data_IF_891902326790
#
_entry.id   IF_891902326790
#
_cell.length_a   1.000
_cell.length_b   1.000
_cell.length_c   1.000
_cell.angle_alpha   90.00
_cell.angle_beta   90.00
_cell.angle_gamma   90.00
#
_symmetry.space_group_name_H-M   'P 1'
#
loop_
_entity.id
_entity.type
_entity.pdbx_description
1 polymer ?
#
# COMPACT_ATOMS: atom_id res chain seq x y z
N UNK A 1 9.76 -18.82 0.62
CA UNK A 1 10.67 -17.91 0.63
C UNK A 1 9.95 -16.17 0.26
N UNK A 2 10.46 -15.48 0.48
CA UNK A 2 9.60 -13.80 0.51
C UNK A 2 10.23 -13.16 -0.78
N UNK A 3 9.06 -13.41 -2.15
CA UNK A 3 9.35 -13.41 -3.22
C UNK A 3 9.42 -11.91 -3.34
N UNK A 4 10.25 -11.12 -4.07
CA UNK A 4 10.38 -9.72 -4.93
C UNK A 4 9.33 -9.72 -5.59
N UNK A 5 8.37 -8.63 -5.56
CA UNK A 5 7.62 -8.03 -6.41
C UNK A 5 7.51 -7.08 -6.86
N UNK A 6 9.02 -6.29 -7.01
CA UNK A 6 9.09 -5.03 -7.76
C UNK A 6 11.01 -5.11 -8.04
N UNK A 7 11.62 -4.25 -8.99
CA UNK A 7 12.71 -4.57 -8.62
C UNK A 7 12.91 -2.65 -9.47
N UNK A 8 13.63 -2.00 -9.52
CA UNK A 8 14.57 -0.67 -9.73
C UNK A 8 15.41 -0.30 -8.76
N UNK A 9 14.95 1.31 -9.24
CA UNK A 9 16.06 2.19 -9.19
C UNK A 9 15.07 3.18 -7.95
N UNK A 10 15.47 3.43 -6.72
CA UNK A 10 14.97 4.84 -5.86
C UNK A 10 16.10 6.08 -6.08
N UNK A 11 15.00 7.08 -6.69
CA UNK A 11 16.03 8.24 -7.20
C UNK A 11 15.78 9.36 -5.97
N UNK A 12 16.74 10.11 -5.98
CA UNK A 12 16.37 11.52 -4.96
C UNK A 12 17.39 12.54 -5.53
N UNK A 13 17.33 13.72 -6.32
CA UNK A 13 18.00 14.17 -6.71
C UNK A 13 19.17 13.92 -8.06
N UNK A 14 20.65 13.88 -7.38
CA UNK A 14 21.52 13.27 -8.55
C UNK A 14 21.67 11.54 -7.81
N UNK A 15 21.89 10.69 -7.12
CA UNK A 15 21.30 10.09 -5.92
C UNK A 15 20.49 8.72 -6.98
N UNK A 16 21.04 7.50 -7.24
CA UNK A 16 20.02 6.04 -8.06
C UNK A 16 20.43 5.12 -7.13
N UNK A 17 20.00 4.58 -6.36
CA UNK A 17 20.02 3.25 -5.57
C UNK A 17 18.51 2.39 -5.63
N UNK A 18 19.98 1.10 -6.36
CA UNK A 18 19.18 0.10 -7.01
C UNK A 18 18.45 -0.86 -5.72
N UNK A 19 17.31 -1.36 -5.77
CA UNK A 19 16.16 -1.71 -4.83
C UNK A 19 15.58 -2.73 -5.24
N UNK A 20 15.24 -3.36 -4.56
CA UNK A 20 14.23 -4.22 -4.17
C UNK A 20 13.20 -4.59 -3.34
N UNK A 21 11.76 -4.58 -3.67
CA UNK A 21 10.49 -4.88 -2.47
C UNK A 21 10.32 -6.15 -2.59
N UNK A 22 10.06 -6.48 -1.51
CA UNK A 22 9.47 -7.45 -1.01
C UNK A 22 8.36 -7.50 0.16
N UNK A 23 7.11 -8.11 0.01
CA UNK A 23 5.81 -7.69 0.91
C UNK A 23 6.07 -8.11 2.50
N UNK A 24 6.08 -7.18 3.20
CA UNK A 24 6.49 -7.33 4.79
C UNK A 24 5.60 -7.32 5.54
N UNK A 25 3.98 -7.06 5.10
CA UNK A 25 3.24 -7.50 5.52
C UNK A 25 1.79 -7.97 4.40
N UNK A 26 0.99 -8.67 4.38
CA UNK A 26 -0.12 -9.59 3.81
C UNK A 26 -0.80 -10.29 4.51
N UNK A 27 -2.65 -9.64 4.76
CA UNK A 27 -3.33 -10.91 4.98
C UNK A 27 -2.99 -12.43 4.33
N UNK A 28 -3.20 -13.70 5.11
CA UNK A 28 -3.06 -14.35 4.64
C UNK A 28 -4.43 -14.68 4.57
N UNK A 29 -4.87 -14.49 3.05
CA UNK A 29 -5.90 -15.20 2.32
C UNK A 29 -6.32 -16.47 1.31
N UNK A 30 -7.10 -17.45 2.24
CA UNK A 30 -7.36 -18.89 1.71
C UNK A 30 -8.30 -18.76 0.31
N UNK A 31 -7.26 -19.23 -0.63
CA UNK A 31 -8.09 -19.06 -1.47
C UNK A 31 -8.57 -20.51 -1.62
N UNK A 32 -9.80 -20.58 -1.62
CA UNK A 32 -11.16 -21.49 -2.18
C UNK A 32 -10.86 -21.72 -3.64
N UNK A 33 -11.31 -22.93 -3.99
CA UNK A 33 -11.73 -23.05 -5.72
C UNK A 33 -12.81 -23.74 -5.67
N UNK A 34 -13.70 -23.89 -6.83
CA UNK A 34 -14.51 -24.33 -6.94
C UNK A 34 -14.49 -25.75 -7.41
N UNK A 35 -15.03 -26.83 -6.66
CA UNK A 35 -15.00 -28.26 -7.19
C UNK A 35 -16.15 -28.82 -7.28
N UNK A 36 -16.41 -29.89 -8.24
CA UNK A 36 -17.51 -30.66 -8.00
C UNK A 36 -18.06 -31.28 -7.01
N UNK A 37 -18.78 -31.35 -6.13
CA UNK A 37 -18.89 -32.19 -4.92
C UNK A 37 -18.88 -33.79 -4.90
N UNK A 38 -19.68 -34.32 -6.33
CA UNK A 38 -19.57 -35.84 -6.93
C UNK A 38 -18.35 -36.51 -7.34
N UNK A 39 -17.86 -35.28 -8.01
CA UNK A 39 -16.72 -36.02 -8.92
C UNK A 39 -15.06 -35.84 -8.06
N UNK A 40 -15.46 -34.79 -7.20
CA UNK A 40 -13.74 -33.94 -6.50
C UNK A 40 -13.14 -32.93 -7.35
N UNK A 41 -14.11 -32.71 -8.93
CA UNK A 41 -12.59 -32.48 -9.77
C UNK A 41 -13.08 -30.97 -10.01
N UNK A 42 -12.00 -30.27 -10.43
CA UNK A 42 -11.80 -28.77 -10.19
C UNK A 42 -13.16 -28.03 -11.49
N UNK A 43 -13.64 -27.08 -11.16
CA UNK A 43 -14.56 -26.73 -12.21
C UNK A 43 -13.76 -25.74 -12.77
N UNK A 44 -13.65 -25.60 -14.22
CA UNK A 44 -13.72 -24.63 -15.26
C UNK A 44 -14.95 -23.39 -15.63
N UNK A 45 -14.45 -22.16 -15.26
CA UNK A 45 -15.68 -20.94 -15.27
C UNK A 45 -15.08 -20.52 -16.83
N UNK A 46 -16.42 -20.88 -17.86
CA UNK A 46 -16.38 -19.36 -18.78
C UNK A 46 -16.61 -18.64 -18.77
N UNK A 47 -16.42 -17.79 -19.87
CA UNK A 47 -17.45 -16.19 -20.09
C UNK A 47 -18.48 -16.12 -20.98
N UNK A 48 -19.17 -15.78 -21.07
CA UNK A 48 -20.51 -15.44 -22.11
C UNK A 48 -20.75 -14.43 -22.22
N UNK A 49 -20.81 -13.64 -23.31
CA UNK A 49 -21.55 -12.66 -23.90
C UNK A 49 -22.89 -12.35 -23.64
N UNK A 50 -23.64 -11.73 -22.67
CA UNK A 50 -24.77 -11.80 -22.46
C UNK A 50 -25.41 -11.40 -23.48
N UNK A 51 -25.50 -10.75 -24.26
CA UNK A 51 -26.39 -10.36 -25.50
C UNK A 51 -26.33 -11.43 -26.48
N UNK A 52 -25.38 -12.43 -26.69
CA UNK A 52 -25.38 -12.93 -27.59
C UNK A 52 -25.24 -14.89 -27.37
N UNK A 53 -25.26 -14.82 -26.03
CA UNK A 53 -25.19 -16.27 -25.21
C UNK A 53 -24.33 -16.85 -26.00
N UNK A 54 -22.55 -16.28 -25.87
CA UNK A 54 -21.97 -17.04 -26.98
C UNK A 54 -20.44 -17.00 -26.05
N UNK A 55 -19.90 -17.95 -26.06
CA UNK A 55 -18.52 -18.03 -25.40
C UNK A 55 -17.91 -16.88 -26.23
N UNK A 56 -16.62 -16.08 -25.13
CA UNK A 56 -16.09 -15.16 -25.17
C UNK A 56 -14.38 -15.21 -24.41
N UNK A 57 -13.70 -15.44 -25.57
CA UNK A 57 -12.30 -15.56 -24.83
C UNK A 57 -11.60 -13.71 -24.23
N UNK A 58 -11.04 -14.13 -22.97
CA UNK A 58 -10.97 -13.34 -22.18
C UNK A 58 -9.40 -12.38 -22.57
N UNK A 59 -9.07 -12.81 -23.72
CA UNK A 59 -7.85 -12.10 -25.15
C UNK A 59 -8.94 -11.05 -25.91
N UNK A 60 -10.27 -11.18 -26.37
CA UNK A 60 -11.46 -10.48 -26.82
C UNK A 60 -11.71 -9.67 -25.93
N UNK A 61 -11.26 -9.15 -24.89
CA UNK A 61 -12.07 -8.68 -23.79
C UNK A 61 -11.53 -7.20 -23.81
N UNK A 62 -11.85 -5.82 -23.87
CA UNK A 62 -11.74 -4.71 -23.85
C UNK A 62 -12.54 -4.26 -22.32
N UNK A 63 -11.44 -3.48 -21.31
CA UNK A 63 -12.15 -2.65 -20.41
C UNK A 63 -13.11 -1.67 -21.12
N UNK A 64 -13.79 -1.27 -20.11
CA UNK A 64 -14.78 -0.25 -20.13
C UNK A 64 -14.85 0.38 -18.79
N UNK A 65 -14.97 1.97 -18.50
CA UNK A 65 -15.28 2.70 -17.51
C UNK A 65 -16.21 3.24 -17.94
N UNK A 66 -17.13 3.81 -17.66
CA UNK A 66 -18.17 5.25 -17.16
C UNK A 66 -17.55 6.23 -16.54
N UNK A 67 -17.72 7.38 -17.19
CA UNK A 67 -17.45 8.51 -16.94
C UNK A 67 -18.57 9.27 -16.03
N UNK A 68 -18.54 10.54 -15.26
CA UNK A 68 -19.02 10.86 -14.13
C UNK A 68 -20.20 11.76 -15.31
N UNK A 69 -19.90 12.15 -16.54
CA UNK A 69 -20.87 12.46 -17.56
C UNK A 69 -21.75 11.34 -18.10
N UNK A 70 -22.08 10.38 -17.54
CA UNK A 70 -22.41 8.87 -18.38
C UNK A 70 -21.59 8.73 -20.12
N UNK A 71 -20.61 9.02 -20.00
CA UNK A 71 -19.76 8.26 -21.70
C UNK A 71 -19.26 7.65 -20.77
N UNK A 72 -19.01 6.17 -21.60
CA UNK A 72 -18.47 5.20 -21.71
C UNK A 72 -17.03 4.81 -22.30
N UNK A 73 -15.80 4.54 -21.89
CA UNK A 73 -15.17 4.93 -22.50
C UNK A 73 -14.16 3.07 -22.40
N UNK A 74 -13.40 2.70 -23.70
CA UNK A 74 -13.44 1.70 -24.25
C UNK A 74 -11.94 1.71 -23.80
N UNK A 75 -11.47 0.59 -23.37
CA UNK A 75 -9.38 0.83 -22.68
C UNK A 75 -9.35 -0.40 -23.53
N UNK A 76 -8.41 -0.47 -24.63
CA UNK A 76 -7.98 -1.70 -25.11
C UNK A 76 -6.32 -2.01 -24.10
N UNK A 77 -5.63 -3.10 -24.49
CA UNK A 77 -5.01 -3.12 -23.99
C UNK A 77 -3.50 -2.28 -24.64
N UNK A 78 -3.38 -2.15 -25.98
CA UNK A 78 -2.58 -0.79 -26.65
C UNK A 78 -2.71 0.26 -25.88
N UNK A 79 -3.76 1.04 -25.93
CA UNK A 79 -4.22 2.48 -25.03
C UNK A 79 -3.71 2.36 -23.95
N UNK A 80 -3.34 1.16 -23.24
CA UNK A 80 -3.40 1.28 -21.91
C UNK A 80 -1.72 1.27 -21.57
N UNK A 81 -1.19 0.84 -22.70
CA UNK A 81 0.33 0.76 -22.77
C UNK A 81 0.99 2.18 -23.23
N UNK A 82 0.36 2.87 -24.00
CA UNK A 82 0.52 4.00 -24.71
C UNK A 82 0.03 5.34 -23.29
N UNK A 83 -0.81 5.41 -22.75
CA UNK A 83 -0.64 6.19 -21.15
C UNK A 83 0.17 5.67 -20.30
N UNK A 84 0.77 4.94 -20.36
CA UNK A 84 1.57 4.45 -19.19
C UNK A 84 3.27 4.90 -19.11
N UNK A 85 3.48 5.43 -18.33
CA UNK A 85 4.79 6.36 -17.82
C UNK A 85 6.32 5.18 -18.07
N UNK A 86 7.07 5.94 -19.23
CA UNK A 86 8.08 5.18 -19.07
C UNK A 86 9.09 4.43 -17.97
N UNK A 87 8.61 5.39 -16.55
CA UNK A 87 9.70 5.32 -15.69
C UNK A 87 9.00 3.84 -14.78
N UNK A 88 8.74 2.68 -15.48
CA UNK A 88 8.10 1.93 -14.43
C UNK A 88 9.20 1.08 -13.64
N UNK A 89 10.73 1.31 -13.44
CA UNK A 89 11.30 1.19 -13.08
C UNK A 89 12.35 2.21 -12.02
N UNK A 90 11.58 3.10 -12.48
CA UNK A 90 12.47 4.14 -11.07
C UNK A 90 11.26 4.65 -10.06
N UNK A 91 11.55 4.55 -8.81
CA UNK A 91 11.13 5.15 -8.06
C UNK A 91 11.69 6.37 -7.37
N UNK A 92 10.91 7.45 -7.40
CA UNK A 92 11.44 9.15 -7.64
C UNK A 92 10.89 9.74 -6.24
N UNK A 93 12.07 10.20 -5.36
CA UNK A 93 11.38 10.59 -4.15
C UNK A 93 11.25 12.38 -4.61
N UNK A 94 10.39 12.56 -3.97
CA UNK A 94 9.63 14.09 -4.19
C UNK A 94 10.44 14.95 -2.95
N UNK A 95 10.33 14.27 -1.86
CA UNK A 95 10.46 15.26 -1.05
C UNK A 95 10.79 14.61 0.32
N UNK A 96 11.47 15.13 1.15
CA UNK A 96 11.50 14.55 2.67
C UNK A 96 10.45 15.18 3.73
N UNK A 97 9.84 14.22 4.34
CA UNK A 97 8.99 14.59 5.56
C UNK A 97 9.29 14.34 7.01
N UNK A 98 8.84 14.98 8.22
CA UNK A 98 9.01 14.04 9.37
C UNK A 98 8.11 12.68 9.85
N UNK A 99 8.52 11.76 9.99
CA UNK A 99 7.66 10.67 10.20
C UNK A 99 5.94 10.93 10.98
N UNK A 100 6.07 12.04 12.20
CA UNK A 100 5.12 12.41 12.74
C UNK A 100 4.07 13.20 12.21
N UNK A 101 5.07 13.84 10.68
CA UNK A 101 3.78 14.32 9.88
C UNK A 101 2.48 13.75 9.20
N UNK A 102 3.34 11.96 8.67
CA UNK A 102 2.38 11.39 8.46
C UNK A 102 1.21 10.34 9.29
N UNK A 103 -0.10 11.06 9.27
CA UNK A 103 -0.66 10.32 9.64
C UNK A 103 -0.86 8.97 9.54
N UNK A 104 -1.00 7.81 10.01
CA UNK A 104 -1.26 6.17 9.29
C UNK A 104 -2.18 6.12 8.99
N UNK A 105 -3.15 6.98 9.13
CA UNK A 105 -4.54 6.90 8.23
C UNK A 105 -4.61 6.46 6.53
N UNK A 106 -3.66 7.49 6.07
CA UNK A 106 -3.17 7.17 4.78
C UNK A 106 -2.46 5.87 4.35
N UNK A 107 -1.92 5.02 5.23
CA UNK A 107 -1.48 4.04 5.25
C UNK A 107 -2.41 2.69 4.71
N UNK A 108 -1.73 1.97 3.36
CA UNK A 108 -2.58 0.91 2.80
C UNK A 108 -1.71 -0.18 2.68
N UNK A 109 -0.17 -0.54 2.03
CA UNK A 109 0.32 -1.77 1.97
C UNK A 109 1.54 -1.54 2.24
N UNK A 110 2.27 -2.66 3.03
CA UNK A 110 3.88 -2.60 3.66
C UNK A 110 4.54 -3.49 2.96
N UNK A 111 5.51 -3.17 2.45
CA UNK A 111 6.99 -3.33 1.61
C UNK A 111 8.12 -3.81 2.62
N UNK A 112 9.47 -4.42 2.83
CA UNK A 112 10.81 -3.73 3.00
C UNK A 112 11.36 -3.46 1.61
N UNK A 113 11.99 -3.18 1.84
CA UNK A 113 12.78 -2.24 0.66
C UNK A 113 14.19 -2.95 0.82
N UNK A 114 14.75 -3.57 0.35
CA UNK A 114 16.33 -4.33 0.09
C UNK A 114 16.87 -3.81 -1.22
N UNK A 115 18.55 -3.74 -0.28
CA UNK A 115 19.38 -2.92 -1.77
C UNK A 115 19.38 -4.20 -2.35
N UNK A 116 19.87 -4.17 -4.58
CA UNK A 116 19.85 -4.96 -5.31
C UNK A 116 21.46 -5.28 -5.84
N UNK A 117 21.98 -6.17 -5.44
CA UNK A 117 23.60 -6.11 -5.31
C UNK A 117 24.29 -5.42 -5.02
N UNK A 118 25.77 -5.95 -4.44
CA UNK A 118 26.29 -5.34 -3.89
C UNK A 118 26.53 -3.90 -3.45
N UNK A 119 26.61 -3.17 -5.14
CA UNK A 119 26.77 -1.92 -5.68
C UNK A 119 25.78 -1.39 -4.94
N UNK A 120 24.43 -1.23 -4.76
CA UNK A 120 23.39 -0.84 -3.85
C UNK A 120 23.74 -0.84 -2.40
N UNK A 121 24.35 -1.62 -2.08
CA UNK A 121 24.54 -1.99 -0.14
C UNK A 121 24.93 -0.49 0.39
N UNK A 122 25.71 -0.31 -0.02
CA UNK A 122 26.90 0.97 0.83
C UNK A 122 25.31 2.79 0.07
N UNK A 123 24.94 2.70 -0.95
CA UNK A 123 23.98 4.31 -0.55
C UNK A 123 22.98 3.88 -0.21
N UNK A 124 22.55 2.28 0.12
CA UNK A 124 21.18 2.44 0.83
C UNK A 124 21.15 2.41 1.91
N UNK A 125 22.41 1.74 2.79
CA UNK A 125 22.83 2.13 4.18
C UNK A 125 22.44 3.33 4.60
N UNK A 126 23.57 3.79 3.53
CA UNK A 126 23.47 5.38 4.16
C UNK A 126 22.53 6.31 3.94
N UNK A 127 21.06 6.06 2.86
CA UNK A 127 20.22 6.33 2.70
C UNK A 127 19.39 5.84 4.32
N UNK A 128 19.53 4.90 4.31
CA UNK A 128 18.64 4.27 5.73
C UNK A 128 19.18 5.22 7.22
N UNK A 129 20.51 5.22 7.11
CA UNK A 129 20.95 6.13 8.77
C UNK A 129 21.02 7.40 8.24
N UNK A 130 20.87 8.24 7.63
CA UNK A 130 20.62 9.48 7.11
C UNK A 130 19.18 10.15 7.65
N UNK A 131 18.23 9.00 7.14
CA UNK A 131 16.54 9.09 7.40
C UNK A 131 16.32 8.79 9.00
N UNK A 132 17.29 7.76 9.41
CA UNK A 132 16.93 7.45 10.85
C UNK A 132 17.67 8.31 11.90
N UNK A 133 18.75 9.41 11.41
CA UNK A 133 19.13 10.11 12.57
C UNK A 133 18.35 11.45 12.63
N UNK A 134 17.76 11.93 11.33
CA UNK A 134 16.78 12.58 10.93
C UNK A 134 15.16 12.38 11.39
N UNK A 135 14.77 11.59 11.83
CA UNK A 135 13.41 10.85 11.86
C UNK A 135 12.52 11.17 10.63
N UNK A 136 12.97 11.32 9.74
CA UNK A 136 12.20 11.56 8.48
C UNK A 136 11.66 10.26 7.70
N UNK A 137 11.20 10.49 6.55
CA UNK A 137 10.91 9.75 5.37
C UNK A 137 10.68 10.44 4.39
N UNK A 138 10.86 9.56 3.25
CA UNK A 138 10.42 9.66 1.48
C UNK A 138 9.54 9.79 1.24
N UNK A 139 8.86 10.80 1.06
CA UNK A 139 7.51 10.52 -0.02
C UNK A 139 7.92 10.16 -1.28
N UNK A 140 7.73 9.70 -1.92
CA UNK A 140 7.71 9.12 -3.23
C UNK A 140 6.63 8.78 -4.35
N UNK A 141 7.33 8.47 -5.49
CA UNK A 141 6.18 8.27 -7.06
C UNK A 141 6.80 7.27 -7.42
N UNK A 142 5.80 5.67 -6.99
CA UNK A 142 6.26 4.63 -8.08
C UNK A 142 5.20 4.16 -9.34
N UNK A 143 5.52 3.85 -10.20
CA UNK A 143 5.16 2.48 -11.00
C UNK A 143 4.86 1.44 -10.98
N UNK A 144 4.14 0.94 -10.53
CA UNK A 144 3.33 -0.89 -10.33
C UNK A 144 2.49 -1.56 -11.11
N UNK A 145 2.31 -2.80 -11.83
CA UNK A 145 1.29 -3.10 -12.32
C UNK A 145 0.56 -2.34 -13.21
N UNK A 146 0.74 -1.21 -14.27
CA UNK A 146 0.48 -0.05 -14.83
C UNK A 146 -0.41 0.76 -13.91
N UNK A 147 -0.13 0.89 -12.47
CA UNK A 147 -0.73 2.28 -11.47
C UNK A 147 0.37 2.68 -11.03
N UNK A 148 0.54 4.20 -11.39
CA UNK A 148 1.18 5.05 -9.97
C UNK A 148 0.73 5.26 -8.84
N UNK A 149 1.98 4.72 -7.76
CA UNK A 149 1.26 5.00 -6.22
C UNK A 149 2.37 5.77 -5.90
N UNK A 150 1.63 6.42 -5.09
CA UNK A 150 2.24 7.27 -4.07
C UNK A 150 2.68 6.05 -2.69
N UNK A 151 3.98 6.58 -2.31
CA UNK A 151 4.72 5.57 -1.45
C UNK A 151 5.23 6.42 -0.46
N UNK A 152 5.83 6.02 0.65
CA UNK A 152 6.63 6.61 1.90
C UNK A 152 7.79 5.64 1.79
N UNK A 153 8.85 5.69 1.72
CA UNK A 153 9.67 5.24 2.15
C UNK A 153 10.55 5.70 3.50
N UNK A 154 10.51 4.76 4.53
CA UNK A 154 10.85 5.23 6.11
C UNK A 154 12.02 4.47 6.58
N UNK A 155 13.21 4.71 7.70
CA UNK A 155 13.24 3.51 8.27
C UNK A 155 12.48 2.81 9.31
N UNK A 156 13.48 1.45 9.23
CA UNK A 156 12.24 0.40 10.23
C UNK A 156 13.15 -0.33 10.97
N UNK A 157 13.77 -0.66 11.59
CA UNK A 157 14.43 -1.71 12.32
C UNK A 157 16.02 -1.72 11.39
N UNK A 158 16.51 -2.64 10.90
CA UNK A 158 17.14 -3.02 10.57
C UNK A 158 17.38 -2.20 8.95
N UNK A 159 16.63 -1.82 8.37
CA UNK A 159 16.49 -0.63 7.03
C UNK A 159 15.50 0.07 6.63
N UNK A 160 14.77 -1.03 5.75
CA UNK A 160 14.05 0.88 4.96
C UNK A 160 13.03 -0.19 4.85
N UNK A 161 11.84 0.38 5.75
CA UNK A 161 10.28 0.52 4.71
C UNK A 161 9.89 1.26 3.86
N UNK A 162 9.06 0.89 3.02
CA UNK A 162 8.07 1.21 2.11
C UNK A 162 6.48 1.12 2.57
N UNK A 163 5.59 2.12 2.38
CA UNK A 163 4.18 1.91 2.23
C UNK A 163 3.19 2.57 1.35
N UNK A 164 3.07 2.18 0.59
CA UNK A 164 1.96 3.03 -0.46
C UNK A 164 0.82 3.27 0.75
N UNK A 165 0.83 5.00 -0.15
CA UNK A 165 -0.49 5.49 0.32
C UNK A 165 -1.33 5.99 -0.19
N UNK A 166 -2.67 6.43 0.62
CA UNK A 166 -3.99 6.70 0.06
C UNK A 166 -3.70 7.60 -0.21
N UNK A 167 -4.57 8.68 -1.49
CA UNK A 167 -4.56 9.87 -1.77
C UNK A 167 -5.35 10.24 -0.71
N UNK A 168 -5.43 12.02 -0.82
CA UNK A 168 -6.43 12.72 0.12
C UNK A 168 -8.36 12.25 -0.16
N UNK A 169 -8.20 12.22 -1.60
CA UNK A 169 -9.60 11.57 -2.69
C UNK A 169 -9.97 10.14 -2.23
N UNK A 170 -9.04 9.37 -1.87
CA UNK A 170 -8.78 8.02 -1.16
C UNK A 170 -9.45 7.68 0.18
N UNK A 171 -9.40 8.68 0.78
CA UNK A 171 -9.61 8.73 2.10
C UNK A 171 -11.11 9.10 2.43
N UNK A 172 -11.86 8.28 2.93
CA UNK A 172 -13.57 8.72 3.02
C UNK A 172 -13.93 9.44 4.09
N UNK A 173 -14.38 10.06 4.24
CA UNK A 173 -15.25 11.62 5.01
C UNK A 173 -16.40 10.93 5.71
N UNK A 174 -16.08 10.95 7.24
CA UNK A 174 -17.29 10.45 8.14
C UNK A 174 -17.30 11.61 8.83
N UNK A 175 -19.10 11.83 8.41
CA UNK A 175 -19.23 13.02 9.01
C UNK A 175 -19.55 13.38 10.64
N UNK A 176 -20.12 11.85 11.31
CA UNK A 176 -19.95 11.89 12.86
C UNK A 176 -18.49 11.63 13.14
N UNK A 177 -17.18 11.62 12.29
CA UNK A 177 -15.63 11.23 13.05
C UNK A 177 -15.36 12.91 13.72
N UNK A 178 -15.20 13.47 15.00
CA UNK A 178 -14.73 14.25 15.22
C UNK A 178 -16.05 14.90 16.04
N UNK A 179 -17.39 14.58 15.76
CA UNK A 179 -18.49 15.17 16.24
C UNK A 179 -18.66 14.98 18.08
N UNK A 180 -18.18 15.98 18.82
CA UNK A 180 -18.01 15.83 20.02
C UNK A 180 -19.53 16.52 21.23
N UNK A 181 -20.44 17.08 20.19
CA UNK A 181 -21.21 17.79 20.30
C UNK A 181 -22.03 17.12 21.39
N UNK A 182 -22.03 18.02 22.77
CA UNK A 182 -23.01 17.55 24.17
C UNK A 182 -21.99 16.68 25.02
N UNK A 183 -20.59 16.31 24.57
CA UNK A 183 -19.58 15.62 25.64
C UNK A 183 -19.05 17.15 26.38
N UNK A 184 -19.39 16.95 27.72
CA UNK A 184 -18.69 17.75 28.74
C UNK A 184 -17.31 16.58 29.45
N UNK A 185 -16.39 17.28 28.91
CA UNK A 185 -15.16 16.95 29.55
C UNK A 185 -14.39 17.45 30.70
N UNK A 186 -13.64 17.03 31.82
CA UNK A 186 -12.77 17.89 32.68
C UNK A 186 -11.55 17.31 32.67
N UNK A 187 -10.87 17.68 32.02
CA UNK A 187 -9.55 16.95 31.96
C UNK A 187 -8.79 16.40 33.10
N UNK A 188 -9.00 18.11 34.09
CA UNK A 188 -8.20 17.73 35.61
C UNK A 188 -8.98 16.87 36.32
N UNK A 189 -9.98 16.16 36.10
CA UNK A 189 -11.21 15.51 37.09
C UNK A 189 -11.02 13.91 36.61
N UNK A 190 -11.24 13.87 34.97
CA UNK A 190 -11.48 13.07 34.46
C UNK A 190 -9.92 12.17 33.78
N UNK A 191 -9.01 12.74 33.58
CA UNK A 191 -7.68 12.34 32.90
C UNK A 191 -6.96 11.39 33.91
N UNK A 192 -6.86 11.96 35.51
CA UNK A 192 -6.21 11.23 36.04
C UNK A 192 -6.86 9.69 36.57
N UNK A 193 -8.19 9.73 36.15
CA UNK A 193 -9.02 8.54 36.68
C UNK A 193 -8.53 7.54 35.89
N UNK A 194 -8.48 7.87 34.22
CA UNK A 194 -8.13 7.11 32.80
C UNK A 194 -6.93 6.68 33.04
N UNK A 195 -6.06 7.29 33.64
CA UNK A 195 -4.39 7.00 33.70
C UNK A 195 -4.53 5.55 34.66
N UNK A 196 -5.05 5.84 35.85
CA UNK A 196 -5.32 4.34 37.09
C UNK A 196 -6.00 3.63 36.57
N UNK A 197 -6.87 4.20 35.26
CA UNK A 197 -7.95 2.41 35.09
C UNK A 197 -7.01 2.07 34.10
N UNK A 198 -6.18 2.61 32.90
CA UNK A 198 -5.28 1.78 31.76
C UNK A 198 -3.79 1.19 33.27
N UNK A 199 -3.71 2.08 33.77
CA UNK A 199 -2.38 1.58 34.75
C UNK A 199 -2.86 0.13 35.77
N UNK A 200 -3.75 0.14 35.45
CA UNK A 200 -5.22 -1.34 36.31
C UNK A 200 -4.59 -2.57 35.82
N UNK A 201 -5.28 -2.07 34.67
CA UNK A 201 -5.86 -3.04 33.82
C UNK A 201 -4.18 -3.17 33.03
N UNK A 202 -3.23 -2.66 32.61
CA UNK A 202 -1.56 -3.13 32.76
C UNK A 202 -0.94 -3.84 33.63
N UNK A 203 -0.88 -3.47 34.40
CA UNK A 203 -0.92 -4.82 36.14
C UNK A 203 -1.59 -6.10 35.99
N UNK A 204 -2.67 -5.89 35.44
CA UNK A 204 -3.18 -7.35 35.53
C UNK A 204 -3.16 -8.18 34.04
N UNK A 205 -2.29 -7.36 32.90
CA UNK A 205 -2.36 -8.19 31.57
C UNK A 205 -0.79 -9.20 31.80
N UNK A 206 -0.01 -8.75 32.57
CA UNK A 206 0.95 -9.75 32.98
C UNK A 206 0.95 -11.15 33.30
N UNK A 207 -0.51 -11.19 33.84
CA UNK A 207 -0.76 -13.07 34.13
C UNK A 207 -1.80 -13.73 32.80
N UNK A 208 -1.30 -13.34 31.66
CA UNK A 208 -1.48 -14.88 30.34
C UNK A 208 0.02 -15.47 30.56
N UNK A 209 -0.53 -16.88 30.50
CA UNK A 209 0.77 -17.85 30.70
C UNK A 209 1.07 -17.67 29.26
#
# INVERSE_FOLDING_TARGET
MASTVWKGHLAFGLVSVPIRLVVAARPENISFHQVNPETGSRVKQKLFDQSTDKEVSRKELVKASELPDGRTVYLTDDDMKSILPESSKTMSVLEFVNMDEVDPLYFDSSFYLLPDGEAGKKPYYLLYEALKAENSAGLAKMVRARREYLVLVRPSGKGLALHTLFYEDEVREVAEYGDDEGVDLDFKKDAPTIHQLISDALQHAEALP
#
